data_IF_302795597273
#
_entry.id   IF_302795597273
#
_cell.length_a   1.000
_cell.length_b   1.000
_cell.length_c   1.000
_cell.angle_alpha   90.00
_cell.angle_beta   90.00
_cell.angle_gamma   90.00
#
_symmetry.space_group_name_H-M   'P 1'
#
loop_
_entity.id
_entity.type
_entity.pdbx_description
1 polymer ?
#
# COMPACT_ATOMS: atom_id res chain seq x y z
N UNK A 1 8.62 -29.84 5.19
CA UNK A 1 10.01 -29.11 4.22
C UNK A 1 9.29 -27.52 4.14
N UNK A 2 9.69 -26.65 4.51
CA UNK A 2 10.08 -25.29 4.03
C UNK A 2 9.07 -25.29 2.98
N UNK A 3 8.31 -24.98 2.75
CA UNK A 3 7.88 -24.24 1.02
C UNK A 3 8.50 -22.95 0.63
N UNK A 4 9.21 -22.71 -0.19
CA UNK A 4 10.19 -21.55 -0.82
C UNK A 4 9.28 -21.26 -2.12
N UNK A 5 9.60 -19.93 -2.19
CA UNK A 5 8.66 -19.39 -3.15
C UNK A 5 9.76 -18.53 -3.69
N UNK A 6 9.89 -18.07 -5.17
CA UNK A 6 10.71 -17.17 -6.05
C UNK A 6 10.24 -16.22 -5.95
N UNK A 7 10.79 -15.06 -5.24
CA UNK A 7 10.28 -13.53 -5.63
C UNK A 7 10.61 -12.77 -6.71
N UNK A 8 9.58 -12.55 -8.14
CA UNK A 8 10.06 -12.16 -9.13
C UNK A 8 10.41 -10.65 -9.46
N UNK A 9 11.30 -9.72 -10.03
CA UNK A 9 10.77 -8.48 -10.16
C UNK A 9 9.42 -7.78 -9.92
N UNK A 10 8.15 -8.98 -10.85
CA UNK A 10 6.69 -8.91 -10.59
C UNK A 10 5.70 -9.40 -9.51
N UNK A 11 6.90 -9.68 -8.80
CA UNK A 11 5.74 -10.61 -7.34
C UNK A 11 5.86 -12.09 -7.42
N UNK A 12 4.93 -12.29 -6.49
CA UNK A 12 5.01 -13.49 -6.28
C UNK A 12 4.35 -14.39 -7.42
N UNK A 13 4.90 -15.64 -8.46
CA UNK A 13 4.22 -16.18 -9.53
C UNK A 13 3.43 -16.46 -9.31
N UNK A 14 2.26 -16.83 -8.29
CA UNK A 14 0.98 -17.01 -8.31
C UNK A 14 0.50 -15.97 -8.04
N UNK A 15 0.40 -14.67 -8.41
CA UNK A 15 -0.32 -13.61 -7.68
C UNK A 15 -0.93 -13.08 -8.92
N UNK A 16 -3.02 -13.54 -8.40
CA UNK A 16 -3.54 -12.53 -9.62
C UNK A 16 -3.40 -11.13 -9.40
N UNK A 17 -2.52 -10.32 -10.42
CA UNK A 17 -2.57 -9.30 -10.86
C UNK A 17 -3.52 -8.65 -11.16
N UNK A 18 -4.72 -7.80 -9.96
CA UNK A 18 -6.01 -7.28 -10.88
C UNK A 18 -5.67 -6.70 -11.86
N UNK A 19 -6.62 -6.25 -12.70
CA UNK A 19 -6.58 -5.59 -13.99
C UNK A 19 -4.96 -4.70 -14.66
N UNK A 20 -4.38 -5.08 -15.03
CA UNK A 20 -2.90 -4.52 -14.96
C UNK A 20 -2.94 -2.97 -15.72
N UNK A 21 -4.26 -2.88 -16.01
CA UNK A 21 -4.05 -1.10 -16.22
C UNK A 21 -4.59 -0.09 -14.83
N UNK A 22 -4.14 -0.67 -13.92
CA UNK A 22 -4.65 0.12 -12.53
C UNK A 22 -3.79 -0.95 -11.58
N UNK A 23 -3.78 -2.05 -11.75
CA UNK A 23 -2.57 -2.82 -10.32
C UNK A 23 -1.19 -3.43 -11.26
N UNK A 24 -0.35 -3.76 -10.27
CA UNK A 24 0.62 -3.75 -11.04
C UNK A 24 1.81 -3.34 -11.51
N UNK A 25 2.78 -3.62 -12.12
CA UNK A 25 3.94 -2.59 -12.21
C UNK A 25 5.17 -2.92 -11.07
N UNK A 26 6.24 -2.95 -11.26
CA UNK A 26 7.54 -3.43 -10.18
C UNK A 26 7.24 -2.37 -8.59
N UNK A 27 6.55 -1.14 -8.88
CA UNK A 27 6.59 -0.50 -7.97
C UNK A 27 5.38 -0.57 -7.06
N UNK A 28 4.87 -1.76 -7.24
CA UNK A 28 3.19 -2.30 -6.27
C UNK A 28 3.77 -4.23 -6.42
N UNK A 29 4.85 -4.71 -6.25
CA UNK A 29 5.81 -6.18 -6.21
C UNK A 29 4.60 -6.85 -5.25
N UNK A 30 4.64 -6.03 -4.21
CA UNK A 30 4.15 -7.05 -2.94
C UNK A 30 3.56 -5.80 -2.20
N UNK A 31 2.25 -6.54 -1.51
CA UNK A 31 1.71 -5.62 -0.97
C UNK A 31 1.59 -6.55 0.63
N UNK A 32 1.76 -5.18 1.21
CA UNK A 32 1.89 -5.47 3.35
C UNK A 32 0.52 -4.94 3.68
N UNK A 33 -0.18 -5.85 4.63
CA UNK A 33 -0.83 -5.59 6.12
C UNK A 33 -0.30 -5.77 6.96
N UNK A 34 -0.19 -5.06 8.49
CA UNK A 34 -0.13 -5.09 9.02
C UNK A 34 -0.95 -5.42 9.94
N UNK A 35 -1.14 -6.99 11.02
CA UNK A 35 -2.06 -7.77 11.47
C UNK A 35 -2.36 -6.87 12.35
N UNK A 36 -1.91 -6.19 13.16
CA UNK A 36 -2.26 -5.01 14.33
C UNK A 36 -3.77 -4.65 13.90
N UNK A 37 -3.99 -4.01 12.46
CA UNK A 37 -5.32 -3.65 12.20
C UNK A 37 -5.97 -4.59 11.97
N UNK A 38 -6.21 -5.88 12.00
CA UNK A 38 -7.78 -7.05 12.14
C UNK A 38 -7.91 -6.41 13.46
N UNK A 39 -7.17 -6.18 14.14
CA UNK A 39 -8.15 -6.17 16.22
C UNK A 39 -8.97 -4.96 15.76
N UNK A 40 -8.66 -3.82 15.27
CA UNK A 40 -9.56 -2.55 14.76
C UNK A 40 -10.83 -3.17 14.22
N UNK A 41 -10.48 -3.69 13.05
CA UNK A 41 -11.85 -4.20 11.96
C UNK A 41 -12.42 -5.48 12.29
N UNK A 42 -11.92 -5.53 13.17
CA UNK A 42 -13.04 -7.36 14.35
C UNK A 42 -13.76 -5.82 15.42
N UNK A 43 -13.18 -5.07 15.73
CA UNK A 43 -14.23 -4.10 16.93
C UNK A 43 -15.36 -3.04 15.89
N UNK A 44 -14.54 -2.97 15.01
CA UNK A 44 -15.84 -2.04 13.84
C UNK A 44 -17.04 -2.79 13.43
N UNK A 45 -16.50 -4.10 12.91
CA UNK A 45 -17.13 -5.44 11.71
C UNK A 45 -17.35 -6.19 12.13
N UNK A 46 -18.11 -6.48 13.66
CA UNK A 46 -17.84 -7.54 14.57
C UNK A 46 -18.42 -8.56 13.44
N UNK A 47 -19.14 -8.67 12.76
CA UNK A 47 -20.36 -10.04 11.91
C UNK A 47 -18.77 -10.66 10.60
N UNK A 48 -18.30 -9.98 10.33
CA UNK A 48 -17.36 -10.15 9.50
C UNK A 48 -15.97 -11.26 9.93
N UNK A 49 -15.37 -12.09 9.89
CA UNK A 49 -13.95 -13.07 10.03
C UNK A 49 -12.88 -11.91 8.79
N UNK A 50 -12.70 -10.76 10.10
CA UNK A 50 -11.28 -10.14 9.85
C UNK A 50 -10.10 -11.19 10.07
N UNK A 51 -8.93 -11.49 9.50
CA UNK A 51 -8.01 -12.02 9.29
C UNK A 51 -6.97 -11.88 8.18
N UNK A 52 -5.60 -12.02 8.04
CA UNK A 52 -5.20 -12.03 6.23
C UNK A 52 -5.52 -13.49 5.84
N UNK A 53 -5.54 -12.87 4.61
CA UNK A 53 -5.21 -11.91 3.78
C UNK A 53 -6.79 -10.96 3.37
N UNK A 54 -7.40 -10.68 4.73
CA UNK A 54 -8.66 -9.96 4.13
C UNK A 54 -8.31 -8.70 3.31
N UNK A 55 -7.17 -8.10 3.28
CA UNK A 55 -7.14 -6.40 2.54
C UNK A 55 -6.39 -6.62 1.06
N UNK A 56 -5.89 -8.08 0.69
CA UNK A 56 -5.26 -8.80 -0.66
C UNK A 56 -3.92 -8.77 -0.13
N UNK A 57 -3.16 -8.55 0.81
CA UNK A 57 -2.12 -8.30 1.23
C UNK A 57 -1.38 -10.01 0.58
N UNK A 58 -0.20 -9.77 0.09
CA UNK A 58 0.95 -10.93 0.18
C UNK A 58 2.00 -11.23 1.52
N UNK A 59 1.79 -9.97 1.98
CA UNK A 59 2.85 -10.22 3.45
C UNK A 59 1.98 -9.54 4.59
N UNK A 60 1.66 -10.25 5.57
CA UNK A 60 0.86 -9.78 6.75
C UNK A 60 2.06 -9.94 8.08
N UNK A 61 2.81 -9.15 8.86
CA UNK A 61 3.21 -9.37 9.88
C UNK A 61 2.81 -8.39 11.20
N UNK A 62 3.40 -8.50 12.51
CA UNK A 62 3.27 -8.04 13.79
C UNK A 62 4.19 -7.05 13.43
N UNK A 63 4.70 -5.76 14.76
CA UNK A 63 5.73 -5.15 14.58
C UNK A 63 6.19 -4.00 13.85
N UNK A 64 5.63 -3.87 12.76
CA UNK A 64 5.30 -3.08 11.41
C UNK A 64 3.86 -2.87 11.42
N UNK A 65 4.02 -1.35 11.51
CA UNK A 65 2.90 -0.24 11.35
C UNK A 65 3.10 0.71 10.34
N UNK A 66 2.23 1.72 9.97
CA UNK A 66 2.64 3.08 8.92
C UNK A 66 3.41 3.71 9.52
N UNK A 67 3.62 3.61 11.10
CA UNK A 67 4.65 4.89 11.44
C UNK A 67 5.63 4.37 12.06
N UNK A 68 6.25 3.03 11.42
CA UNK A 68 7.61 2.18 11.91
C UNK A 68 8.14 2.08 10.85
N UNK A 69 8.00 2.24 9.48
CA UNK A 69 8.34 1.67 8.28
C UNK A 69 8.62 3.23 7.44
N UNK A 70 9.60 3.49 6.69
CA UNK A 70 9.63 4.79 6.28
C UNK A 70 9.78 4.15 4.26
N UNK A 71 9.43 4.90 3.78
CA UNK A 71 9.34 5.34 2.30
C UNK A 71 11.04 5.20 1.98
N UNK A 72 11.29 4.18 1.24
CA UNK A 72 12.52 3.53 0.75
C UNK A 72 13.37 2.75 1.69
N UNK A 73 12.77 2.54 3.06
CA UNK A 73 13.24 1.21 3.62
C UNK A 73 13.22 0.07 3.06
N UNK A 74 14.19 -0.41 3.02
CA UNK A 74 15.13 -1.47 2.12
C UNK A 74 15.31 -2.91 3.31
N UNK A 75 14.80 -3.86 2.79
CA UNK A 75 14.02 -4.56 4.06
C UNK A 75 14.73 -6.19 3.53
N UNK A 76 15.58 -7.04 3.60
CA UNK A 76 16.42 -8.52 3.19
C UNK A 76 15.14 -9.30 3.78
N UNK A 77 14.80 -10.15 2.93
CA UNK A 77 13.79 -11.46 3.11
C UNK A 77 14.29 -12.66 2.29
N UNK A 78 14.47 -13.48 2.99
CA UNK A 78 15.42 -14.58 2.66
C UNK A 78 16.91 -14.15 1.90
N UNK A 79 16.64 -14.85 0.53
CA UNK A 79 17.58 -14.57 -0.43
C UNK A 79 17.34 -12.89 -1.02
N UNK A 80 15.94 -12.43 -0.75
CA UNK A 80 15.85 -11.57 -1.60
C UNK A 80 16.32 -9.63 -1.15
N UNK A 81 15.92 -8.62 -1.96
CA UNK A 81 16.11 -7.23 -1.03
C UNK A 81 14.74 -6.70 -1.95
N UNK A 82 13.73 -6.16 -0.66
CA UNK A 82 12.07 -5.64 -1.23
C UNK A 82 12.73 -4.13 -0.80
N UNK A 83 11.77 -2.89 -1.38
CA UNK A 83 11.97 -1.98 -1.18
C UNK A 83 10.55 -1.69 -0.92
N UNK A 84 10.26 -0.60 0.12
CA UNK A 84 9.17 0.49 0.56
C UNK A 84 8.71 1.29 -1.03
N UNK A 85 7.69 1.21 -1.36
CA UNK A 85 7.56 2.26 -2.84
C UNK A 85 6.66 2.98 -2.49
N UNK A 86 5.85 2.71 -2.31
CA UNK A 86 4.23 3.94 -1.36
C UNK A 86 3.80 2.93 -0.63
N UNK A 87 2.63 4.15 -0.31
CA UNK A 87 1.51 3.58 0.42
C UNK A 87 0.63 2.54 -0.41
N UNK A 88 -0.52 1.92 -0.11
CA UNK A 88 -1.50 1.51 -0.68
C UNK A 88 -2.67 2.21 -0.77
N UNK A 89 -2.98 2.61 -1.99
CA UNK A 89 -4.21 3.69 -1.73
C UNK A 89 -5.60 2.49 -1.83
N UNK A 90 -6.45 2.97 -0.99
CA UNK A 90 -7.99 2.05 -0.50
C UNK A 90 -8.37 2.17 -1.85
N UNK A 91 -9.45 1.02 -2.82
CA UNK A 91 -10.13 1.39 -3.56
C UNK A 91 -11.27 1.14 -3.24
N UNK A 92 -12.67 0.87 -4.27
CA UNK A 92 -13.55 0.47 -4.20
C UNK A 92 -13.92 -1.28 -4.08
N UNK A 93 -12.92 -2.00 -4.40
CA UNK A 93 -12.78 -3.19 -4.60
C UNK A 93 -12.74 -3.99 -3.01
N UNK A 94 -12.42 -2.77 -2.08
CA UNK A 94 -12.58 -3.25 -0.44
C UNK A 94 -14.12 -3.17 -0.63
N UNK A 95 -15.17 -2.30 -0.84
CA UNK A 95 -16.23 -2.62 -0.59
C UNK A 95 -16.89 -3.41 -1.20
N UNK A 96 -16.49 -3.62 -2.70
CA UNK A 96 -17.35 -5.05 -3.17
C UNK A 96 -17.10 -6.36 -2.32
N UNK A 97 -15.88 -6.41 -2.08
CA UNK A 97 -15.22 -7.76 -0.91
C UNK A 97 -16.25 -7.85 -0.69
N UNK A 98 -16.43 -6.54 1.00
CA UNK A 98 -16.49 -6.96 2.42
C UNK A 98 -18.59 -6.74 2.14
N UNK A 99 -19.02 -5.93 1.10
CA UNK A 99 -20.31 -5.30 1.00
C UNK A 99 -20.23 -4.35 1.91
N UNK A 100 -19.18 -3.35 2.40
CA UNK A 100 -19.26 -2.58 3.00
C UNK A 100 -18.56 -1.23 2.42
N UNK A 101 -19.98 -0.40 2.00
CA UNK A 101 -19.74 0.80 1.01
C UNK A 101 -18.46 1.93 1.39
N UNK A 102 -18.67 2.18 2.10
CA UNK A 102 -17.45 3.32 3.09
C UNK A 102 -16.20 2.78 3.43
N UNK A 103 -16.04 1.60 3.59
CA UNK A 103 -14.96 0.89 3.75
C UNK A 103 -13.37 1.83 3.09
N UNK A 104 -13.30 1.65 1.68
CA UNK A 104 -12.10 2.41 1.26
C UNK A 104 -11.89 3.66 1.85
N UNK A 105 -13.05 4.40 2.46
CA UNK A 105 -12.93 5.83 3.11
C UNK A 105 -12.05 5.63 4.30
N UNK A 106 -12.96 4.65 5.19
CA UNK A 106 -12.47 4.30 6.12
C UNK A 106 -10.76 3.94 6.44
N UNK A 107 -10.87 3.15 5.70
CA UNK A 107 -9.65 2.94 5.35
C UNK A 107 -8.12 4.11 5.16
N UNK A 108 -8.51 5.08 4.17
CA UNK A 108 -8.35 6.11 3.92
C UNK A 108 -8.10 7.15 5.53
N UNK A 109 -9.15 7.14 5.58
CA UNK A 109 -9.33 7.95 6.66
C UNK A 109 -8.65 7.33 8.33
N UNK A 110 -8.32 6.58 8.19
CA UNK A 110 -7.63 6.17 9.72
C UNK A 110 -5.98 5.73 9.42
N UNK A 111 -6.09 5.59 8.09
CA UNK A 111 -4.34 5.51 7.71
C UNK A 111 -3.64 4.14 7.64
N UNK A 112 -4.75 3.10 8.10
CA UNK A 112 -4.81 1.73 8.19
C UNK A 112 -4.44 1.03 7.12
N UNK A 113 -3.77 1.39 5.91
CA UNK A 113 -4.10 1.17 4.66
C UNK A 113 -2.68 0.10 4.44
N UNK A 114 -2.09 0.07 4.69
CA UNK A 114 -0.57 -1.05 4.50
C UNK A 114 0.25 -0.19 3.42
N UNK A 115 0.52 -1.15 2.98
CA UNK A 115 1.98 -0.28 1.68
C UNK A 115 2.67 -1.15 0.83
N UNK A 116 3.33 -0.78 -0.09
CA UNK A 116 3.84 -1.81 -1.39
C UNK A 116 5.11 -1.63 -1.33
N UNK A 117 5.57 -3.12 -1.69
CA UNK A 117 6.94 -3.01 -1.70
C UNK A 117 7.18 -3.24 -3.40
N UNK A 118 8.64 -2.91 -4.18
CA UNK A 118 9.09 -3.14 -5.38
C UNK A 118 10.54 -4.01 -4.74
N UNK A 119 10.62 -4.96 -5.57
CA UNK A 119 11.73 -5.93 -5.75
C UNK A 119 13.08 -5.29 -5.98
N UNK A 120 13.77 -4.84 -5.43
CA UNK A 120 15.26 -4.77 -5.80
C UNK A 120 16.24 -6.06 -6.17
N UNK A 121 16.30 -6.91 -5.71
CA UNK A 121 16.85 -8.25 -6.01
C UNK A 121 15.40 -9.47 -5.67
N UNK A 122 15.77 -9.93 -6.89
CA UNK A 122 15.27 -11.65 -7.30
C UNK A 122 15.51 -12.61 -6.13
N UNK A 123 15.14 -13.56 -5.71
CA UNK A 123 15.74 -14.34 -4.63
C UNK A 123 14.57 -15.41 -4.30
N UNK A 124 14.49 -16.63 -3.63
CA UNK A 124 13.85 -17.48 -3.03
C UNK A 124 13.53 -16.96 -1.22
N UNK A 125 12.30 -16.85 -1.16
CA UNK A 125 11.61 -16.17 -0.03
C UNK A 125 10.75 -17.91 0.62
N UNK A 126 10.53 -17.19 2.02
CA UNK A 126 9.60 -18.21 2.57
C UNK A 126 9.17 -16.98 4.08
N UNK A 127 7.87 -18.40 4.12
CA UNK A 127 6.99 -17.76 5.71
C UNK A 127 7.99 -17.69 6.81
N UNK A 128 8.82 -18.50 6.68
CA UNK A 128 10.17 -18.51 7.88
C UNK A 128 10.94 -17.74 8.00
N UNK A 129 11.27 -16.98 6.93
CA UNK A 129 12.28 -15.80 6.88
C UNK A 129 11.78 -14.50 7.51
N UNK A 130 12.50 -13.62 8.43
CA UNK A 130 12.61 -12.44 8.80
C UNK A 130 12.77 -11.63 7.81
N UNK A 131 11.77 -10.83 7.93
CA UNK A 131 12.20 -9.01 6.91
C UNK A 131 13.15 -8.57 8.05
N UNK A 132 14.17 -8.33 7.39
CA UNK A 132 15.12 -7.39 8.49
C UNK A 132 15.97 -5.88 7.19
N UNK A 133 15.70 -4.90 8.71
CA UNK A 133 16.04 -3.97 7.89
C UNK A 133 17.61 -3.73 7.39
N UNK A 134 17.66 -3.53 6.40
CA UNK A 134 18.79 -3.04 5.45
C UNK A 134 19.30 -1.62 5.62
N UNK A 135 18.43 -1.20 5.18
CA UNK A 135 18.73 0.85 5.08
C UNK A 135 17.40 1.59 5.01
N UNK A 136 17.73 2.62 5.52
CA UNK A 136 16.73 3.82 5.80
C UNK A 136 16.83 4.76 5.15
N UNK A 137 16.80 5.56 3.92
CA UNK A 137 17.37 6.45 3.59
C UNK A 137 16.52 7.81 3.43
N UNK A 138 15.09 7.85 3.60
CA UNK A 138 13.84 8.61 4.28
C UNK A 138 13.97 8.69 5.51
N UNK A 139 14.36 8.35 6.77
CA UNK A 139 13.61 8.57 7.92
C UNK A 139 13.12 9.16 8.22
N UNK A 140 12.92 10.67 7.99
CA UNK A 140 11.58 11.58 7.82
C UNK A 140 10.32 11.40 7.62
N UNK A 141 10.09 10.47 6.40
CA UNK A 141 8.95 9.90 5.55
C UNK A 141 7.97 8.91 6.01
N UNK A 142 7.85 8.63 7.14
CA UNK A 142 7.22 7.18 7.47
C UNK A 142 5.71 6.81 6.51
N UNK A 143 5.39 5.88 6.28
CA UNK A 143 4.60 5.73 5.53
C UNK A 143 3.07 6.48 5.79
N UNK A 144 2.89 6.46 7.09
CA UNK A 144 1.63 7.62 7.92
C UNK A 144 1.65 9.05 7.58
N UNK A 145 3.15 9.06 7.69
CA UNK A 145 3.80 10.84 7.23
C UNK A 145 3.21 10.92 5.60
N UNK A 146 3.79 9.82 4.51
CA UNK A 146 3.01 9.86 3.36
C UNK A 146 1.49 10.22 3.21
N UNK A 147 0.91 9.29 4.04
CA UNK A 147 -0.47 9.27 4.39
C UNK A 147 -0.97 10.23 4.52
N UNK A 148 -0.66 11.27 5.47
CA UNK A 148 -0.94 12.46 6.18
C UNK A 148 -1.08 13.33 5.30
N UNK A 149 0.49 13.16 4.66
CA UNK A 149 0.81 14.74 3.61
C UNK A 149 -0.29 14.42 2.47
N UNK A 150 -0.50 13.55 1.77
CA UNK A 150 -1.43 13.22 0.46
C UNK A 150 -2.34 12.77 0.67
N UNK A 151 -3.52 11.93 1.81
CA UNK A 151 -4.93 11.82 1.86
C UNK A 151 -5.21 13.19 3.09
N UNK A 152 -4.80 13.04 4.23
CA UNK A 152 -5.53 13.94 5.32
C UNK A 152 -5.02 15.68 5.34
N UNK A 153 -3.79 15.93 4.63
CA UNK A 153 -3.07 17.29 4.66
C UNK A 153 -3.12 17.66 3.22
N UNK A 154 -3.88 17.22 2.19
CA UNK A 154 -3.71 17.43 0.51
C UNK A 154 -2.65 18.55 -0.47
N UNK A 155 -2.88 19.15 0.42
CA UNK A 155 -2.22 20.88 -0.10
C UNK A 155 -1.24 21.64 1.13
N UNK A 156 -0.72 21.15 1.81
CA UNK A 156 0.09 21.22 2.82
C UNK A 156 1.60 21.20 2.70
N UNK A 157 2.21 22.18 2.50
CA UNK A 157 3.19 22.44 1.31
C UNK A 157 4.70 21.79 1.71
N UNK A 158 5.13 21.68 3.08
CA UNK A 158 5.87 20.88 3.16
C UNK A 158 5.65 19.35 3.24
N UNK A 159 4.66 18.96 3.53
CA UNK A 159 3.93 17.52 3.36
C UNK A 159 4.39 17.31 1.72
N UNK A 160 4.04 17.89 0.79
CA UNK A 160 3.69 17.85 -0.60
C UNK A 160 5.26 17.56 -0.84
N UNK A 161 6.22 18.72 -0.80
CA UNK A 161 7.40 18.85 -1.13
C UNK A 161 8.31 17.69 -0.31
N UNK A 162 8.60 17.06 0.85
CA UNK A 162 8.54 15.89 1.03
C UNK A 162 8.39 15.03 0.15
N UNK A 163 7.53 14.45 0.04
CA UNK A 163 7.07 13.69 -0.80
C UNK A 163 7.45 13.41 -2.51
N UNK A 164 7.21 14.65 -2.88
CA UNK A 164 8.06 15.19 -4.41
C UNK A 164 9.82 14.97 -4.10
N UNK A 165 10.42 15.31 -2.81
CA UNK A 165 11.79 15.12 -3.01
C UNK A 165 12.52 13.71 -3.07
N UNK A 166 11.53 12.33 -2.34
CA UNK A 166 11.72 11.58 -2.03
C UNK A 166 11.49 10.08 -3.37
N UNK A 167 12.71 9.97 -3.78
CA UNK A 167 12.85 9.90 -5.01
C UNK A 167 12.80 8.15 -4.90
N UNK A 168 13.07 7.60 -3.38
CA UNK A 168 12.05 6.52 -3.58
C UNK A 168 10.60 6.11 -3.24
N UNK A 169 10.26 7.15 -3.56
CA UNK A 169 8.22 7.15 -3.67
C UNK A 169 8.06 7.14 -4.92
N UNK A 170 7.18 6.44 -5.33
CA UNK A 170 6.44 5.75 -7.02
C UNK A 170 6.34 7.39 -7.13
N UNK A 171 6.56 6.95 -8.80
CA UNK A 171 6.62 8.49 -9.72
C UNK A 171 4.77 8.69 -9.02
N UNK A 172 4.04 7.84 -9.55
CA UNK A 172 2.51 8.18 -9.17
C UNK A 172 1.93 9.43 -7.78
N UNK A 173 3.15 8.86 -6.85
CA UNK A 173 2.76 9.69 -5.71
C UNK A 173 3.31 10.66 -6.32
N UNK A 174 4.68 10.98 -6.28
CA UNK A 174 5.64 12.13 -6.69
C UNK A 174 4.82 12.96 -7.72
N UNK A 175 4.22 12.49 -8.60
CA UNK A 175 3.82 13.38 -10.05
C UNK A 175 2.45 13.98 -9.06
N UNK A 176 1.89 13.24 -8.47
CA UNK A 176 0.15 13.57 -7.35
C UNK A 176 0.91 15.01 -6.45
N UNK A 177 1.63 14.73 -6.14
CA UNK A 177 2.61 15.93 -4.80
C UNK A 177 2.97 16.50 -5.82
N UNK A 178 3.66 16.80 -7.27
CA UNK A 178 4.16 17.79 -7.93
C UNK A 178 2.61 18.92 -8.74
N UNK A 179 1.99 18.13 -8.98
CA UNK A 179 0.72 18.46 -9.16
C UNK A 179 0.07 19.62 -8.45
N UNK A 180 -0.25 19.09 -7.35
CA UNK A 180 -0.85 19.59 -6.39
C UNK A 180 -0.05 20.78 -5.75
N UNK A 181 1.48 21.14 -5.74
CA UNK A 181 1.74 22.18 -5.23
C UNK A 181 2.13 23.27 -6.86
N UNK A 182 1.86 22.53 -7.61
CA UNK A 182 1.65 23.26 -8.58
C UNK A 182 0.26 24.20 -9.29
N UNK A 183 -0.82 23.24 -9.03
CA UNK A 183 -2.50 23.90 -9.19
C UNK A 183 -2.68 24.09 -7.84
N UNK A 184 -2.44 24.11 -6.82
CA UNK A 184 -3.20 23.92 -5.13
C UNK A 184 -4.56 23.54 -5.22
N UNK A 185 -4.69 22.07 -5.79
CA UNK A 185 -5.89 21.70 -6.12
C UNK A 185 -5.72 19.90 -6.22
N UNK A 186 -6.44 19.84 -5.32
CA UNK A 186 -6.49 18.05 -5.09
C UNK A 186 -7.42 17.18 -5.96
N UNK A 187 -6.91 16.27 -6.98
CA UNK A 187 -7.53 15.23 -8.02
C UNK A 187 -8.48 14.87 -6.94
N UNK A 188 -10.20 14.35 -7.88
CA UNK A 188 -10.98 13.65 -7.11
C UNK A 188 -10.71 12.05 -6.93
N UNK A 189 -10.79 12.00 -6.12
CA UNK A 189 -10.88 10.84 -5.81
C UNK A 189 -12.51 9.34 -5.52
N UNK A 190 -13.40 9.79 -6.13
CA UNK A 190 -14.47 9.16 -6.23
C UNK A 190 -14.46 8.39 -6.87
N UNK A 191 -14.08 7.98 -8.36
CA UNK A 191 -13.88 6.96 -9.36
C UNK A 191 -13.04 5.90 -8.36
N UNK A 192 -11.64 6.50 -7.69
CA UNK A 192 -11.43 5.70 -6.94
C UNK A 192 -11.71 4.91 -5.75
N UNK A 193 -12.38 5.21 -4.91
CA UNK A 193 -13.44 5.23 -3.77
C UNK A 193 -14.15 4.44 -4.15
N UNK A 194 -15.13 4.57 -4.94
CA UNK A 194 -16.71 4.60 -5.22
C UNK A 194 -16.89 3.31 -6.42
N UNK A 195 -15.56 3.93 -7.18
CA UNK A 195 -15.64 3.14 -8.67
C UNK A 195 -16.21 4.24 -9.43
N UNK A 196 -16.08 3.77 -10.94
CA UNK A 196 -17.20 4.56 -12.02
C UNK A 196 -18.41 3.91 -11.94
N UNK A 197 -19.21 5.05 -12.06
CA UNK A 197 -20.66 5.18 -12.51
C UNK A 197 -20.34 4.34 -13.72
N UNK A 198 -21.43 2.97 -13.43
CA UNK A 198 -21.65 1.94 -14.61
C UNK A 198 -22.81 3.17 -15.32
N UNK A 199 -22.09 3.76 -16.31
CA UNK A 199 -22.84 4.29 -17.57
C UNK A 199 -24.01 3.14 -17.96
N UNK A 200 -25.31 3.19 -17.60
CA UNK A 200 -26.33 2.46 -18.61
C UNK A 200 -26.41 1.05 -18.40
N UNK A 201 -26.04 -0.02 -17.31
CA UNK A 201 -26.01 -1.12 -17.33
C UNK A 201 -27.49 -1.53 -16.77
N UNK A 202 -28.65 -1.43 -16.85
CA UNK A 202 -29.80 -2.13 -17.19
C UNK A 202 -29.33 -4.00 -17.67
N UNK A 203 -29.40 -4.59 -16.99
CA UNK A 203 -29.61 -5.84 -17.47
C UNK A 203 -30.20 -6.90 -16.43
#
# INVERSE_FOLDING_TARGET
>A
MEHRLWLWPQGLGSDEQGDPRFHGGPERALHHYPAEHYRYWRKHYRHLAWKAPSFGENLSTYGLTEEQVCIGDSFRWGEAIIQVSQPRSPCYRLSRRWGIEELPRLVQDTGRCGWFYRVLRPGFVSTGDRLALLERPFPELSVARAVRAYFHEPLEREGLQLLQACEALSGRWRDGAARRLSSGQVEDWNARLHGLPLEGMRA
#
